data_IF_428192586548
#
_entry.id   IF_428192586548
#
_cell.length_a   1.000
_cell.length_b   1.000
_cell.length_c   1.000
_cell.angle_alpha   90.00
_cell.angle_beta   90.00
_cell.angle_gamma   90.00
#
_symmetry.space_group_name_H-M   'P 1'
#
loop_
_entity.id
_entity.type
_entity.pdbx_description
1 polymer ?
#
# COMPACT_ATOMS: atom_id res chain seq x y z
N UNK A 1 -4.47 -20.29 14.53
CA UNK A 1 -5.22 -20.82 13.81
C UNK A 1 -5.54 -21.06 12.18
N UNK A 2 -5.40 -21.54 10.96
CA UNK A 2 -5.47 -21.14 9.73
C UNK A 2 -7.40 -21.35 9.42
N UNK A 3 -7.55 -20.55 9.21
CA UNK A 3 -8.80 -19.97 8.95
C UNK A 3 -9.16 -19.97 7.31
N UNK A 4 -9.87 -20.88 6.00
CA UNK A 4 -10.05 -21.03 4.94
C UNK A 4 -11.38 -20.45 4.82
N UNK A 5 -11.76 -19.43 3.95
CA UNK A 5 -12.54 -18.75 3.54
C UNK A 5 -13.10 -18.77 1.94
N UNK A 6 -13.72 -18.63 1.42
CA UNK A 6 -14.63 -19.24 0.05
C UNK A 6 -14.13 -17.33 -0.68
N UNK A 7 -12.94 -17.41 -1.74
CA UNK A 7 -13.15 -16.20 -2.35
C UNK A 7 -14.51 -15.66 -3.12
N UNK A 8 -15.35 -16.49 -3.03
CA UNK A 8 -16.91 -16.03 -4.03
C UNK A 8 -17.34 -15.35 -2.70
N UNK A 9 -17.72 -15.85 -1.55
CA UNK A 9 -18.33 -15.50 -0.26
C UNK A 9 -17.92 -13.88 0.24
N UNK A 10 -16.32 -13.65 0.23
CA UNK A 10 -16.21 -12.84 0.53
C UNK A 10 -16.06 -11.54 -0.22
N UNK A 11 -15.84 -11.70 -1.67
CA UNK A 11 -15.67 -10.78 -2.70
C UNK A 11 -17.03 -10.40 -3.17
N UNK A 12 -18.20 -11.15 -2.62
CA UNK A 12 -19.78 -11.10 -3.12
C UNK A 12 -20.19 -9.50 -2.64
N UNK A 13 -20.46 -8.93 -3.93
CA UNK A 13 -21.08 -7.25 -3.66
C UNK A 13 -22.38 -7.38 -2.98
N UNK A 14 -23.22 -8.45 -3.09
CA UNK A 14 -24.42 -8.42 -2.66
C UNK A 14 -24.76 -8.61 -1.13
N UNK A 15 -23.43 -9.76 -0.49
CA UNK A 15 -23.33 -9.39 0.63
C UNK A 15 -22.55 -8.39 1.45
N UNK A 16 -22.84 -7.97 2.38
CA UNK A 16 -22.73 -7.22 3.94
C UNK A 16 -21.26 -7.39 4.47
N UNK A 17 -20.39 -6.81 4.60
CA UNK A 17 -19.61 -6.76 5.69
C UNK A 17 -19.49 -7.37 6.83
N UNK A 18 -21.44 -7.30 6.94
CA UNK A 18 -22.01 -7.70 8.55
C UNK A 18 -21.77 -9.28 8.51
N UNK A 19 -22.54 -9.85 7.56
CA UNK A 19 -22.64 -11.11 6.76
C UNK A 19 -21.25 -11.79 6.40
N UNK A 20 -20.13 -11.36 5.71
CA UNK A 20 -18.83 -11.95 5.91
C UNK A 20 -18.40 -12.24 7.11
N UNK A 21 -18.01 -11.37 8.05
CA UNK A 21 -17.80 -10.91 9.43
C UNK A 21 -18.18 -12.39 10.50
N UNK A 22 -19.80 -12.30 9.78
CA UNK A 22 -20.46 -13.50 10.84
C UNK A 22 -19.78 -15.21 10.30
N UNK A 23 -20.15 -14.95 8.56
CA UNK A 23 -18.94 -16.03 7.86
C UNK A 23 -17.93 -16.77 8.30
N UNK A 24 -17.17 -15.77 8.71
CA UNK A 24 -15.63 -15.80 9.23
C UNK A 24 -15.70 -16.31 10.65
N UNK A 25 -16.72 -15.54 11.53
CA UNK A 25 -17.00 -16.38 12.72
C UNK A 25 -17.23 -17.97 12.95
N UNK A 26 -18.43 -18.20 11.72
CA UNK A 26 -18.72 -19.88 11.91
C UNK A 26 -17.63 -20.66 11.39
N UNK A 27 -16.62 -20.33 10.74
CA UNK A 27 -15.63 -20.71 10.07
C UNK A 27 -14.79 -21.22 11.12
N UNK A 28 -14.52 -20.14 12.04
CA UNK A 28 -13.50 -20.17 13.27
C UNK A 28 -14.03 -21.05 14.06
N UNK A 29 -15.38 -20.98 14.52
CA UNK A 29 -15.74 -22.57 15.19
C UNK A 29 -16.11 -23.78 14.31
N UNK A 30 -15.73 -24.28 13.55
CA UNK A 30 -15.84 -24.97 12.37
C UNK A 30 -14.58 -26.45 13.04
N UNK A 31 -15.16 -27.74 13.06
CA UNK A 31 -14.58 -28.61 13.22
C UNK A 31 -14.77 -29.89 12.18
N UNK A 32 -14.02 -30.69 11.46
CA UNK A 32 -14.23 -31.93 10.56
C UNK A 32 -15.26 -32.78 10.91
N UNK A 33 -15.25 -32.34 12.25
CA UNK A 33 -16.62 -33.72 12.43
C UNK A 33 -18.36 -33.58 12.42
N UNK A 34 -18.15 -32.35 12.71
CA UNK A 34 -19.93 -31.84 12.19
C UNK A 34 -19.75 -31.24 11.65
N UNK A 35 -21.70 -30.36 10.63
CA UNK A 35 -22.03 -29.73 10.09
C UNK A 35 -23.08 -28.88 10.80
N UNK A 36 -23.16 -29.27 11.51
CA UNK A 36 -24.79 -28.94 12.59
C UNK A 36 -23.57 -27.94 13.83
N UNK A 37 -23.82 -27.07 14.12
CA UNK A 37 -23.54 -26.16 15.50
C UNK A 37 -23.90 -25.23 16.17
N UNK A 38 -24.11 -25.94 17.20
CA UNK A 38 -25.08 -24.82 18.65
C UNK A 38 -24.30 -23.14 18.47
N UNK A 39 -24.89 -22.70 17.78
CA UNK A 39 -24.21 -21.27 17.59
C UNK A 39 -25.51 -20.16 18.39
N UNK A 40 -24.80 -18.87 19.35
CA UNK A 40 -25.88 -17.81 19.60
C UNK A 40 -24.44 -16.72 19.21
N UNK A 41 -24.83 -15.46 19.14
CA UNK A 41 -24.36 -14.41 18.85
C UNK A 41 -22.85 -14.25 20.18
N UNK A 42 -22.91 -14.13 21.01
CA UNK A 42 -21.90 -13.90 21.89
C UNK A 42 -20.62 -15.32 21.52
N UNK A 43 -20.79 -16.32 21.33
CA UNK A 43 -19.44 -17.26 20.71
C UNK A 43 -19.29 -16.55 19.79
N UNK A 44 -20.32 -16.46 18.38
CA UNK A 44 -19.47 -15.69 17.46
C UNK A 44 -18.69 -14.34 17.57
N UNK A 45 -19.03 -13.56 18.52
CA UNK A 45 -18.21 -12.77 18.87
C UNK A 45 -17.24 -12.88 19.84
N UNK A 46 -16.90 -13.44 20.64
CA UNK A 46 -15.81 -14.17 21.42
C UNK A 46 -14.99 -14.95 20.26
N UNK A 47 -15.53 -15.51 19.54
CA UNK A 47 -14.28 -16.38 18.18
C UNK A 47 -13.94 -15.06 17.85
N UNK A 48 -14.45 -13.69 17.44
CA UNK A 48 -13.67 -12.93 16.51
C UNK A 48 -12.69 -12.06 17.48
N UNK A 49 -13.05 -11.77 18.55
CA UNK A 49 -12.28 -10.88 19.23
C UNK A 49 -11.77 -11.48 20.72
N UNK A 50 -11.64 -12.82 21.15
CA UNK A 50 -11.56 -13.15 22.68
C UNK A 50 -12.34 -11.92 23.80
N UNK A 51 -13.41 -11.33 23.48
CA UNK A 51 -14.17 -10.81 24.06
C UNK A 51 -15.21 -10.94 24.17
N UNK A 52 -16.22 -11.22 25.29
CA UNK A 52 -17.19 -11.50 25.64
C UNK A 52 -17.97 -10.40 26.27
N UNK A 53 -17.07 -8.75 26.19
CA UNK A 53 -18.11 -7.84 26.88
C UNK A 53 -18.37 -6.82 25.88
N UNK A 54 -18.60 -6.89 24.66
CA UNK A 54 -19.16 -6.18 23.89
C UNK A 54 -20.17 -5.56 23.17
N UNK A 55 -20.00 -4.48 22.56
CA UNK A 55 -21.03 -2.82 22.57
C UNK A 55 -22.48 -3.92 21.97
N UNK A 56 -23.55 -3.27 22.05
CA UNK A 56 -24.84 -3.75 21.55
C UNK A 56 -24.99 -3.64 20.31
N UNK A 57 -24.50 -3.03 19.96
CA UNK A 57 -24.47 -1.81 18.48
C UNK A 57 -23.47 -3.41 17.71
N UNK A 58 -22.29 -3.82 18.24
CA UNK A 58 -21.59 -4.88 17.71
C UNK A 58 -22.40 -6.23 17.63
N UNK A 59 -23.03 -6.57 18.43
CA UNK A 59 -23.69 -7.54 18.57
C UNK A 59 -24.85 -7.92 17.82
N UNK A 60 -25.79 -6.74 17.87
CA UNK A 60 -26.53 -5.98 16.70
C UNK A 60 -26.10 -6.36 15.42
N UNK A 61 -24.66 -6.06 14.54
CA UNK A 61 -24.41 -5.99 13.49
C UNK A 61 -23.83 -7.42 13.34
N UNK A 62 -23.38 -8.30 13.98
CA UNK A 62 -23.08 -9.82 13.95
C UNK A 62 -24.43 -10.35 13.91
N UNK A 63 -25.61 -10.00 13.98
CA UNK A 63 -26.85 -10.57 14.41
C UNK A 63 -27.72 -10.61 12.87
N UNK A 64 -27.48 -9.19 12.52
CA UNK A 64 -28.02 -8.98 11.02
C UNK A 64 -27.03 -9.99 9.82
N UNK A 65 -25.36 -9.76 10.59
CA UNK A 65 -24.61 -10.80 8.88
C UNK A 65 -25.25 -12.07 9.37
N UNK A 66 -25.29 -12.79 10.49
CA UNK A 66 -26.28 -14.16 10.40
C UNK A 66 -27.46 -14.25 9.88
N UNK A 67 -28.33 -13.47 10.19
CA UNK A 67 -29.45 -13.51 9.13
C UNK A 67 -29.30 -12.99 7.99
N UNK A 68 -28.90 -12.28 7.76
CA UNK A 68 -28.52 -12.65 5.77
C UNK A 68 -27.82 -13.69 5.51
N UNK A 69 -26.68 -14.24 5.76
CA UNK A 69 -26.83 -15.67 5.53
C UNK A 69 -27.37 -16.19 5.73
N UNK A 70 -28.58 -16.45 6.78
CA UNK A 70 -29.86 -17.47 6.61
C UNK A 70 -30.46 -17.02 5.09
N UNK A 71 -30.48 -15.88 5.28
CA UNK A 71 -31.84 -15.65 4.10
C UNK A 71 -31.47 -15.52 2.65
N UNK A 72 -30.16 -15.41 2.43
CA UNK A 72 -29.21 -15.84 1.40
C UNK A 72 -29.28 -17.41 1.25
N UNK A 73 -29.47 -18.18 2.05
CA UNK A 73 -29.20 -19.69 1.83
C UNK A 73 -28.00 -20.42 2.26
N UNK A 74 -27.09 -19.36 2.42
CA UNK A 74 -25.86 -20.13 3.17
C UNK A 74 -25.81 -20.66 3.95
N UNK A 75 -26.60 -20.50 4.96
CA UNK A 75 -26.89 -21.55 6.41
C UNK A 75 -27.94 -21.87 6.27
N UNK A 76 -28.48 -23.50 6.97
CA UNK A 76 -29.77 -23.43 7.37
C UNK A 76 -30.05 -23.68 8.99
N UNK A 77 -31.35 -23.49 9.35
CA UNK A 77 -31.46 -22.93 10.73
C UNK A 77 -32.47 -24.38 11.24
N UNK A 78 -31.56 -25.13 11.77
CA UNK A 78 -32.38 -26.48 12.18
C UNK A 78 -33.17 -26.28 13.03
N UNK A 79 -32.75 -25.28 14.13
CA UNK A 79 -33.74 -25.02 15.02
C UNK A 79 -33.24 -23.38 16.19
N UNK A 80 -34.21 -22.38 16.32
CA UNK A 80 -34.20 -21.49 16.94
C UNK A 80 -34.63 -21.42 17.93
N UNK A 81 -34.35 -20.76 19.34
CA UNK A 81 -35.12 -20.24 20.12
C UNK A 81 -35.31 -19.00 20.24
N UNK A 82 -36.21 -18.61 21.65
CA UNK A 82 -36.28 -17.57 21.98
C UNK A 82 -35.11 -16.50 22.11
N UNK A 83 -34.13 -16.75 22.67
CA UNK A 83 -32.80 -16.01 23.23
C UNK A 83 -31.86 -16.09 21.90
N UNK A 84 -32.03 -16.52 20.48
CA UNK A 84 -31.32 -16.39 19.77
C UNK A 84 -30.10 -17.92 19.61
N UNK A 85 -30.37 -18.38 20.18
CA UNK A 85 -29.35 -20.13 20.20
C UNK A 85 -30.45 -20.70 19.52
N UNK A 86 -29.56 -20.86 18.15
CA UNK A 86 -29.49 -21.38 16.95
C UNK A 86 -28.80 -23.35 16.87
N UNK A 87 -29.47 -23.54 16.71
CA UNK A 87 -28.71 -24.96 16.12
C UNK A 87 -28.62 -25.17 14.48
N UNK A 88 -27.40 -24.24 13.66
CA UNK A 88 -27.40 -24.46 12.18
C UNK A 88 -26.74 -25.16 11.80
N UNK A 89 -26.68 -25.47 10.47
CA UNK A 89 -26.11 -26.36 9.79
C UNK A 89 -25.71 -25.69 8.76
N UNK A 90 -24.17 -25.47 8.81
CA UNK A 90 -23.09 -24.71 8.11
C UNK A 90 -22.33 -25.45 6.85
N UNK A 91 -22.97 -26.66 6.36
CA UNK A 91 -22.44 -27.86 5.00
C UNK A 91 -22.28 -27.04 3.98
N UNK A 92 -22.95 -25.79 3.50
CA UNK A 92 -22.76 -25.07 2.37
C UNK A 92 -21.48 -24.08 2.54
N UNK A 93 -20.90 -23.75 3.58
CA UNK A 93 -19.93 -23.39 3.93
C UNK A 93 -18.46 -24.15 3.68
N UNK A 94 -18.73 -25.33 3.80
CA UNK A 94 -17.43 -26.06 3.84
C UNK A 94 -16.73 -25.85 2.56
N UNK A 95 -15.38 -25.48 2.21
CA UNK A 95 -14.51 -25.49 1.42
C UNK A 95 -14.20 -26.96 0.77
N UNK A 96 -15.02 -27.61 -0.31
CA UNK A 96 -14.28 -29.00 -0.68
C UNK A 96 -13.34 -29.26 -2.05
N UNK A 97 -12.18 -29.69 -1.22
CA UNK A 97 -11.23 -29.62 -1.98
C UNK A 97 -11.07 -31.07 -3.30
N UNK A 98 -12.13 -31.66 -2.92
CA UNK A 98 -11.82 -33.32 -3.24
C UNK A 98 -12.30 -32.40 -5.00
N UNK A 99 -12.49 -31.98 -5.58
CA UNK A 99 -13.13 -31.96 -7.03
C UNK A 99 -11.91 -32.81 -8.17
N UNK A 100 -12.43 -33.71 -8.48
CA UNK A 100 -11.66 -34.63 -9.37
C UNK A 100 -11.85 -33.72 -10.80
N UNK A 101 -10.67 -33.21 -11.57
CA UNK A 101 -10.64 -32.63 -12.69
C UNK A 101 -11.76 -31.50 -13.19
N UNK A 102 -12.81 -31.18 -12.48
CA UNK A 102 -13.84 -30.67 -12.75
C UNK A 102 -13.71 -29.51 -12.49
N UNK A 103 -13.80 -28.34 -13.80
CA UNK A 103 -14.41 -27.16 -13.85
C UNK A 103 -14.73 -25.63 -12.89
N UNK A 104 -14.82 -26.11 -11.99
CA UNK A 104 -14.96 -25.74 -10.04
C UNK A 104 -13.92 -25.58 -9.65
N UNK A 105 -12.87 -24.60 -9.86
CA UNK A 105 -11.81 -24.94 -8.91
C UNK A 105 -12.53 -23.55 -7.75
N UNK A 106 -12.77 -24.18 -6.47
CA UNK A 106 -13.14 -23.32 -5.62
C UNK A 106 -11.79 -22.44 -4.91
N UNK A 107 -11.68 -21.27 -5.16
CA UNK A 107 -10.56 -20.80 -4.55
C UNK A 107 -11.16 -20.04 -2.95
N UNK A 108 -9.75 -20.20 -2.22
CA UNK A 108 -10.11 -19.91 -1.28
C UNK A 108 -8.71 -18.87 -0.55
N UNK A 109 -9.13 -18.18 0.71
CA UNK A 109 -8.28 -17.57 1.25
C UNK A 109 -8.01 -18.05 2.65
N UNK A 110 -6.53 -17.81 2.96
CA UNK A 110 -6.47 -18.57 4.29
C UNK A 110 -5.66 -17.22 5.06
N UNK A 111 -6.63 -17.32 6.24
CA UNK A 111 -6.19 -16.06 7.21
C UNK A 111 -5.59 -16.28 8.39
N UNK A 112 -4.72 -16.09 9.57
CA UNK A 112 -4.79 -16.29 10.63
C UNK A 112 -5.51 -15.96 11.64
N UNK A 113 -6.10 -16.74 12.66
CA UNK A 113 -7.29 -16.13 13.14
C UNK A 113 -6.50 -15.42 14.19
N UNK A 114 -4.85 -14.99 14.58
CA UNK A 114 -4.38 -13.96 15.23
C UNK A 114 -4.32 -12.66 14.35
N UNK A 115 -4.44 -13.02 12.89
CA UNK A 115 -4.86 -11.52 12.13
C UNK A 115 -6.12 -11.10 12.11
N UNK A 116 -6.94 -11.74 12.59
CA UNK A 116 -8.71 -11.44 12.44
C UNK A 116 -8.85 -10.93 13.73
N UNK A 117 -8.19 -11.44 15.13
CA UNK A 117 -8.31 -11.19 16.32
C UNK A 117 -7.17 -9.76 16.49
N UNK A 118 -6.24 -9.25 15.71
CA UNK A 118 -6.08 -8.17 15.73
C UNK A 118 -6.50 -7.19 14.94
N UNK A 119 -7.18 -7.06 13.76
CA UNK A 119 -8.27 -6.39 13.31
C UNK A 119 -9.59 -6.15 14.12
N UNK A 120 -10.36 -6.66 14.85
CA UNK A 120 -11.62 -6.86 15.13
C UNK A 120 -10.69 -6.08 16.44
N UNK A 121 -9.75 -5.76 16.95
CA UNK A 121 -9.41 -5.61 18.36
C UNK A 121 -8.69 -4.17 18.23
N UNK A 122 -8.46 -3.31 16.53
CA UNK A 122 -7.63 -2.24 16.85
C UNK A 122 -8.47 -0.82 17.37
N UNK A 123 -7.52 -0.30 17.97
CA UNK A 123 -8.08 0.82 17.87
C UNK A 123 -8.54 2.30 17.34
N UNK A 124 -9.79 1.84 16.64
CA UNK A 124 -10.14 2.44 15.32
C UNK A 124 -11.24 3.00 15.43
N UNK A 125 -11.52 4.21 15.04
CA UNK A 125 -13.03 5.06 14.85
C UNK A 125 -12.95 4.17 13.39
N UNK A 126 -12.29 3.43 12.43
CA UNK A 126 -12.61 3.04 11.03
C UNK A 126 -13.74 1.81 11.77
N UNK A 127 -14.44 1.34 10.55
CA UNK A 127 -15.44 0.17 10.78
C UNK A 127 -14.39 -1.33 10.23
N UNK A 128 -14.17 -1.81 11.77
CA UNK A 128 -13.38 -3.15 12.17
C UNK A 128 -14.29 -4.19 10.70
N UNK A 129 -15.35 -4.09 10.44
CA UNK A 129 -16.09 -5.13 9.44
C UNK A 129 -15.82 -5.04 8.21
N UNK A 130 -15.52 -3.74 7.96
CA UNK A 130 -15.46 -3.46 6.70
C UNK A 130 -13.95 -3.56 6.49
N UNK A 131 -12.90 -3.17 6.90
CA UNK A 131 -11.47 -3.31 7.34
C UNK A 131 -10.96 -5.01 7.42
N UNK A 132 -11.60 -5.49 7.94
CA UNK A 132 -11.48 -7.21 7.53
C UNK A 132 -11.69 -7.51 6.63
N UNK A 133 -12.98 -7.32 5.97
CA UNK A 133 -13.81 -8.09 4.52
C UNK A 133 -12.90 -7.40 3.73
N UNK A 134 -11.84 -5.66 3.76
CA UNK A 134 -11.03 -5.67 2.75
C UNK A 134 -9.63 -5.70 2.51
N UNK A 135 -9.19 -6.63 4.10
CA UNK A 135 -8.03 -7.14 4.30
C UNK A 135 -7.92 -8.55 3.66
N UNK A 136 -9.25 -9.12 4.01
CA UNK A 136 -9.83 -10.93 3.10
C UNK A 136 -9.95 -10.46 1.80
N UNK A 137 -10.39 -9.72 1.07
CA UNK A 137 -10.41 -8.82 -0.24
C UNK A 137 -8.98 -8.83 -1.21
N UNK A 138 -8.27 -8.14 -0.19
CA UNK A 138 -6.84 -7.82 -0.77
C UNK A 138 -5.61 -9.76 -0.54
N UNK A 139 -6.35 -10.20 0.43
CA UNK A 139 -5.79 -11.61 0.41
C UNK A 139 -5.88 -12.46 -0.87
N UNK A 140 -6.91 -12.20 -1.22
CA UNK A 140 -7.91 -13.01 -2.25
C UNK A 140 -6.80 -12.29 -3.84
N UNK A 141 -6.00 -11.89 -4.27
CA UNK A 141 -5.60 -11.05 -4.96
C UNK A 141 -3.61 -11.65 -5.19
N UNK A 142 -3.85 -12.75 -4.72
CA UNK A 142 -2.07 -13.41 -4.75
C UNK A 142 -1.73 -13.69 -5.67
N UNK A 143 -0.70 -12.98 -5.81
CA UNK A 143 -0.02 -13.47 -7.51
C UNK A 143 0.77 -14.79 -7.53
N UNK A 144 -0.22 -15.74 -7.66
CA UNK A 144 0.66 -17.17 -7.76
C UNK A 144 1.63 -17.51 -8.87
N UNK A 145 1.85 -16.76 -9.68
CA UNK A 145 3.19 -16.85 -10.55
C UNK A 145 3.87 -15.96 -10.17
N UNK A 146 3.88 -14.98 -8.96
CA UNK A 146 4.59 -14.92 -8.57
C UNK A 146 5.83 -15.54 -7.57
N UNK A 147 6.79 -15.62 -8.34
CA UNK A 147 7.96 -16.24 -7.33
C UNK A 147 9.68 -15.57 -7.09
N UNK A 148 9.52 -15.99 -6.32
CA UNK A 148 11.43 -15.04 -5.58
C UNK A 148 12.42 -16.27 -5.26
N UNK A 149 13.79 -15.67 -5.58
CA UNK A 149 14.90 -16.49 -4.95
C UNK A 149 15.60 -15.41 -4.48
N UNK A 150 15.58 -15.93 -3.22
CA UNK A 150 16.91 -15.58 -2.36
C UNK A 150 18.19 -15.99 -2.25
N UNK A 151 19.35 -15.09 -2.45
CA UNK A 151 20.52 -15.54 -3.09
C UNK A 151 21.58 -16.63 -2.74
N UNK A 152 20.61 -17.60 -1.81
CA UNK A 152 20.57 -18.81 -1.61
C UNK A 152 20.21 -20.00 -2.53
N UNK A 153 19.19 -19.09 -3.66
CA UNK A 153 18.37 -20.24 -4.25
C UNK A 153 17.08 -20.76 -3.94
N UNK A 154 16.75 -20.50 -2.15
CA UNK A 154 15.73 -20.92 -1.74
C UNK A 154 14.46 -20.08 -2.60
N UNK A 155 13.61 -20.90 -2.99
CA UNK A 155 11.89 -20.29 -3.72
C UNK A 155 11.31 -19.48 -2.06
N UNK A 156 10.71 -18.59 -2.95
CA UNK A 156 9.13 -17.63 -2.46
C UNK A 156 8.32 -17.74 -3.27
N UNK A 157 6.86 -18.23 -2.98
CA UNK A 157 5.65 -17.96 -3.44
C UNK A 157 4.62 -17.23 -2.30
N UNK A 158 3.30 -17.00 -3.13
CA UNK A 158 2.24 -16.69 -2.45
C UNK A 158 2.61 -15.38 -1.46
N UNK A 159 3.36 -14.27 -1.49
CA UNK A 159 3.57 -13.16 -0.54
C UNK A 159 3.29 -12.10 -1.17
N UNK A 160 3.12 -11.70 -2.25
CA UNK A 160 2.94 -10.26 -2.73
C UNK A 160 1.83 -10.48 -3.98
N UNK A 161 1.31 -8.77 -4.11
CA UNK A 161 0.15 -8.74 -4.39
C UNK A 161 0.11 -7.25 -5.78
N UNK A 162 -0.52 -7.50 -6.97
CA UNK A 162 -0.43 -6.04 -7.72
C UNK A 162 -1.38 -5.84 -8.49
N UNK A 163 -2.71 -5.76 -7.60
CA UNK A 163 -3.71 -5.44 -8.02
C UNK A 163 -4.00 -3.49 -7.88
N UNK A 164 -4.48 -2.98 -8.21
CA UNK A 164 -4.81 -1.62 -7.71
C UNK A 164 -5.38 -1.47 -6.61
N UNK A 165 -5.31 -0.73 -5.73
CA UNK A 165 -6.06 -0.48 -4.71
C UNK A 165 -7.84 -0.41 -5.20
N UNK A 166 -8.36 0.55 -6.31
CA UNK A 166 -9.82 0.34 -6.73
C UNK A 166 -10.22 -0.91 -7.40
N UNK A 167 -9.30 -1.80 -7.73
CA UNK A 167 -10.10 -3.15 -8.07
C UNK A 167 -10.27 -4.02 -6.99
N UNK A 168 -8.93 -3.94 -5.49
CA UNK A 168 -9.47 -4.58 -4.24
C UNK A 168 -10.42 -4.30 -3.55
N UNK A 169 -10.71 -2.24 -3.70
CA UNK A 169 -12.13 -1.79 -3.01
C UNK A 169 -13.49 -2.75 -3.85
N UNK A 170 -13.06 -2.26 -4.94
CA UNK A 170 -14.38 -2.89 -6.22
C UNK A 170 -14.48 -3.92 -5.75
N UNK A 171 -14.12 -5.48 -5.04
CA UNK A 171 -14.05 -6.51 -4.17
C UNK A 171 -15.16 -6.68 -3.23
N UNK A 172 -14.46 -5.66 -2.53
CA UNK A 172 -15.16 -5.16 -1.42
C UNK A 172 -16.61 -4.49 -0.78
N UNK A 173 -16.92 -4.23 -2.08
CA UNK A 173 -17.91 -3.29 -2.00
C UNK A 173 -17.68 -1.57 -1.76
N UNK A 174 -16.21 -1.35 -2.01
CA UNK A 174 -15.69 0.26 -1.22
C UNK A 174 -15.36 0.86 -2.41
N UNK A 175 -16.23 1.75 -2.57
CA UNK A 175 -15.67 2.47 -4.17
C UNK A 175 -15.34 3.72 -3.91
N UNK A 176 -15.07 4.19 -3.18
CA UNK A 176 -14.19 5.48 -2.02
C UNK A 176 -12.76 5.27 -2.55
N UNK A 177 -11.94 6.05 -3.03
CA UNK A 177 -10.71 6.08 -2.56
C UNK A 177 -10.39 6.05 -1.67
N UNK A 178 -10.63 7.59 -1.07
CA UNK A 178 -10.21 7.90 0.24
C UNK A 178 -10.48 6.96 1.65
N UNK A 179 -11.51 5.78 1.49
CA UNK A 179 -12.03 4.73 2.44
C UNK A 179 -11.02 3.54 2.61
N UNK A 180 -10.71 3.11 1.19
CA UNK A 180 -9.56 1.80 0.73
C UNK A 180 -7.82 2.62 1.13
N UNK A 181 -7.73 4.06 1.21
CA UNK A 181 -6.37 4.54 1.26
C UNK A 181 -6.31 4.66 3.37
N UNK A 182 -7.51 5.09 3.98
CA UNK A 182 -7.37 5.21 4.97
C UNK A 182 -7.24 3.48 6.18
N UNK A 183 -8.12 2.32 5.23
CA UNK A 183 -7.84 1.15 5.33
C UNK A 183 -6.25 0.71 5.21
N UNK A 184 -5.72 0.89 4.41
CA UNK A 184 -4.24 0.84 4.03
C UNK A 184 -3.13 1.61 5.00
N UNK A 185 -3.88 2.81 5.46
CA UNK A 185 -2.92 3.21 6.49
C UNK A 185 -2.84 2.49 8.01
N UNK A 186 -4.60 2.63 7.79
CA UNK A 186 -4.85 1.22 9.33
C UNK A 186 -4.18 0.34 9.30
N UNK A 187 -4.08 -0.63 8.04
CA UNK A 187 -3.32 -2.19 8.48
C UNK A 187 -1.77 -1.90 8.17
N UNK A 188 -1.06 -1.17 7.60
CA UNK A 188 0.15 -0.65 7.52
C UNK A 188 0.69 -0.31 8.62
N UNK A 189 0.13 0.74 9.48
CA UNK A 189 0.63 1.26 10.98
C UNK A 189 0.18 0.38 12.24
N UNK A 190 -0.13 -0.79 11.87
CA UNK A 190 -0.46 -1.92 12.46
C UNK A 190 0.37 -2.61 11.97
N UNK A 191 1.17 -3.14 11.56
CA UNK A 191 1.98 -4.27 10.77
C UNK A 191 1.12 -5.41 9.98
N UNK A 192 -0.07 -4.71 9.57
CA UNK A 192 -0.84 -6.42 9.02
C UNK A 192 -0.80 -6.52 7.78
N UNK A 193 -0.26 -4.83 6.82
CA UNK A 193 0.47 -5.26 5.63
C UNK A 193 1.42 -4.51 5.49
N UNK A 194 2.42 -4.58 4.61
CA UNK A 194 3.46 -3.87 3.79
C UNK A 194 3.20 -3.41 2.16
N UNK A 195 3.18 -2.07 2.10
CA UNK A 195 3.01 -1.67 0.57
C UNK A 195 4.52 -1.01 -0.14
N UNK A 196 5.09 -1.35 -1.10
CA UNK A 196 6.25 -1.16 -1.49
C UNK A 196 5.28 -0.52 -2.84
N UNK A 197 5.92 1.01 -2.38
CA UNK A 197 5.30 2.01 -3.39
C UNK A 197 6.48 2.53 -4.32
N UNK A 198 6.02 1.87 -5.48
CA UNK A 198 6.93 2.19 -6.65
C UNK A 198 7.17 3.34 -6.93
N UNK A 199 8.56 4.15 -7.42
CA UNK A 199 8.81 5.34 -7.61
C UNK A 199 8.91 5.65 -9.59
N UNK A 200 8.63 4.09 -9.86
CA UNK A 200 8.99 4.39 -11.31
C UNK A 200 7.48 4.82 -12.20
N UNK A 201 7.81 5.03 -13.60
CA UNK A 201 6.56 5.17 -14.43
C UNK A 201 7.07 3.86 -15.66
N UNK A 202 5.66 3.75 -16.05
CA UNK A 202 6.65 2.47 -17.38
C UNK A 202 5.52 3.24 -18.33
N UNK A 203 6.26 3.11 -19.79
CA UNK A 203 5.56 3.23 -20.74
C UNK A 203 4.57 1.90 -21.19
N UNK A 204 2.99 2.43 -21.59
CA UNK A 204 2.17 1.29 -21.93
C UNK A 204 2.52 1.09 -23.43
N UNK A 205 1.90 -0.48 -23.94
CA UNK A 205 1.69 -0.23 -25.53
C UNK A 205 1.75 0.65 -26.59
N UNK A 206 1.22 1.69 -26.02
CA UNK A 206 0.46 2.97 -26.81
C UNK A 206 1.83 4.14 -26.37
N UNK A 207 2.66 3.93 -25.69
CA UNK A 207 3.67 5.06 -25.71
C UNK A 207 3.22 5.89 -24.30
N UNK A 208 2.10 5.72 -23.83
CA UNK A 208 1.39 6.45 -22.89
C UNK A 208 2.03 5.96 -20.98
N UNK A 209 2.92 6.80 -20.29
CA UNK A 209 3.19 6.99 -19.39
C UNK A 209 1.94 6.32 -18.21
N UNK A 210 2.28 5.30 -17.25
CA UNK A 210 1.12 4.99 -16.08
C UNK A 210 2.39 4.62 -14.87
N UNK A 211 1.35 4.35 -14.19
CA UNK A 211 2.73 4.08 -12.71
C UNK A 211 2.50 2.83 -12.73
N UNK A 212 3.72 2.25 -12.36
CA UNK A 212 3.47 0.65 -11.94
C UNK A 212 2.83 0.64 -10.36
N UNK A 213 2.00 -0.68 -10.39
CA UNK A 213 0.80 -0.58 -9.86
C UNK A 213 1.88 -1.08 -8.25
N UNK A 214 1.58 -0.59 -6.82
CA UNK A 214 2.51 -0.96 -6.00
C UNK A 214 1.85 -2.80 -5.69
N UNK A 215 3.86 -2.69 -4.93
CA UNK A 215 3.34 -4.23 -4.07
C UNK A 215 3.43 -4.20 -3.14
N UNK A 216 2.60 -5.38 -2.53
CA UNK A 216 1.66 -5.47 -1.10
C UNK A 216 0.96 -7.07 -0.79
N UNK A 217 1.39 -6.98 0.66
CA UNK A 217 1.21 -8.39 1.05
C UNK A 217 1.59 -8.21 2.45
N UNK A 218 1.36 -9.23 3.20
CA UNK A 218 1.50 -9.16 4.76
C UNK A 218 2.65 -9.30 5.65
N UNK A 219 2.67 -8.21 6.16
CA UNK A 219 3.79 -7.48 7.23
C UNK A 219 4.88 -8.28 7.08
N UNK A 220 4.57 -9.96 7.53
CA UNK A 220 5.48 -10.75 7.70
C UNK A 220 6.47 -11.02 6.39
N UNK A 221 6.25 -10.88 5.24
CA UNK A 221 6.34 -10.84 4.04
C UNK A 221 7.27 -10.03 3.80
N UNK A 222 7.18 -8.65 4.59
CA UNK A 222 7.87 -7.44 3.90
C UNK A 222 9.32 -7.54 3.40
N UNK A 223 10.36 -8.41 3.76
CA UNK A 223 11.61 -8.24 2.98
C UNK A 223 11.37 -9.01 1.58
N UNK A 224 10.81 -10.10 1.46
CA UNK A 224 10.15 -10.36 0.41
C UNK A 224 9.57 -10.03 -0.56
N UNK A 225 9.25 -8.66 -0.35
CA UNK A 225 8.14 -7.79 -1.22
C UNK A 225 8.68 -6.82 -1.32
N UNK A 226 10.15 -6.26 -0.69
CA UNK A 226 10.91 -5.27 -1.11
C UNK A 226 11.81 -5.99 -1.96
N UNK A 227 12.41 -7.26 -1.70
CA UNK A 227 13.47 -8.01 -3.19
C UNK A 227 12.83 -8.23 -3.98
N UNK A 228 11.63 -8.76 -4.34
CA UNK A 228 11.14 -8.90 -5.37
C UNK A 228 10.46 -7.72 -6.64
N UNK A 229 10.24 -6.76 -5.76
CA UNK A 229 10.04 -5.31 -6.21
C UNK A 229 11.03 -4.72 -6.89
N UNK A 230 12.40 -4.82 -6.21
CA UNK A 230 13.41 -4.30 -6.48
C UNK A 230 13.72 -5.26 -7.82
N UNK A 231 13.53 -6.12 -7.38
CA UNK A 231 14.58 -7.18 -8.42
C UNK A 231 13.42 -7.04 -10.51
N UNK A 232 12.04 -6.46 -9.88
CA UNK A 232 10.90 -6.47 -11.17
C UNK A 232 11.51 -4.84 -11.38
N UNK A 233 11.58 -4.20 -10.31
CA UNK A 233 12.16 -2.72 -11.48
C UNK A 233 13.42 -2.87 -12.07
N UNK A 234 14.56 -3.61 -11.63
CA UNK A 234 15.70 -3.26 -12.32
C UNK A 234 15.70 -4.41 -13.14
N UNK A 235 15.38 -5.64 -12.97
CA UNK A 235 15.37 -6.98 -14.17
C UNK A 235 14.50 -7.20 -15.29
N UNK A 236 13.31 -6.75 -14.67
CA UNK A 236 11.80 -7.48 -15.96
C UNK A 236 11.46 -6.50 -16.69
N UNK A 237 11.74 -5.25 -16.20
CA UNK A 237 11.20 -3.96 -16.79
C UNK A 237 11.53 -3.21 -18.02
N UNK A 238 13.24 -3.41 -17.82
CA UNK A 238 13.80 -3.37 -19.24
C UNK A 238 13.99 -1.92 -19.55
N UNK A 239 14.73 -1.36 -20.77
CA UNK A 239 14.77 -0.07 -21.18
C UNK A 239 13.76 1.23 -21.20
N UNK A 240 12.25 0.30 -20.51
CA UNK A 240 10.87 1.44 -21.24
C UNK A 240 10.72 2.17 -19.32
N UNK A 241 11.44 1.68 -18.32
CA UNK A 241 11.55 2.74 -16.94
C UNK A 241 11.83 4.71 -17.20
N UNK A 242 10.65 5.29 -16.81
CA UNK A 242 10.87 6.15 -16.63
C UNK A 242 10.75 6.92 -15.37
N UNK A 243 12.45 7.38 -14.86
CA UNK A 243 12.58 7.62 -13.30
C UNK A 243 11.16 8.90 -12.86
N UNK A 244 10.59 8.59 -11.95
CA UNK A 244 9.91 9.79 -11.76
C UNK A 244 11.02 11.01 -10.91
N UNK A 245 11.93 10.85 -10.06
CA UNK A 245 12.65 11.79 -9.36
C UNK A 245 13.62 12.12 -10.66
N UNK A 246 13.47 11.87 -12.03
CA UNK A 246 14.72 13.29 -12.76
C UNK A 246 13.15 14.17 -13.52
N UNK A 247 11.94 13.77 -13.36
CA UNK A 247 10.55 14.38 -13.80
C UNK A 247 10.54 15.45 -12.62
N UNK A 248 10.57 15.26 -11.12
CA UNK A 248 10.47 15.81 -10.16
C UNK A 248 11.57 16.87 -9.88
N UNK A 249 12.76 16.41 -10.65
CA UNK A 249 13.94 17.34 -10.59
C UNK A 249 14.25 18.70 -11.44
N UNK A 250 13.87 18.35 -12.61
CA UNK A 250 13.54 18.52 -13.73
C UNK A 250 11.96 20.14 -13.46
N UNK A 251 10.87 19.68 -12.56
CA UNK A 251 10.02 20.10 -12.51
C UNK A 251 10.48 20.96 -11.02
N UNK A 252 11.34 21.15 -10.41
CA UNK A 252 11.44 21.50 -9.06
C UNK A 252 12.58 22.90 -9.65
N UNK A 253 13.59 22.68 -10.22
CA UNK A 253 14.51 23.54 -11.56
C UNK A 253 13.67 24.33 -12.54
N UNK A 254 12.73 24.00 -12.61
CA UNK A 254 11.84 25.23 -13.45
C UNK A 254 11.25 26.16 -12.77
N UNK A 255 10.77 25.17 -11.49
CA UNK A 255 9.50 26.24 -11.10
C UNK A 255 10.93 27.35 -10.41
N UNK A 256 12.32 26.72 -9.85
CA UNK A 256 12.63 28.13 -9.70
C UNK A 256 13.03 28.99 -10.64
N UNK A 257 13.59 28.50 -12.08
CA UNK A 257 13.64 29.74 -13.32
C UNK A 257 12.48 30.11 -13.20
N UNK A 258 11.58 29.85 -13.13
CA UNK A 258 10.40 31.26 -12.69
C UNK A 258 9.88 31.58 -11.83
N UNK A 259 10.56 31.56 -10.60
CA UNK A 259 11.38 32.34 -9.60
C UNK A 259 11.53 33.56 -9.66
N UNK A 260 12.96 33.12 -10.66
CA UNK A 260 13.94 33.88 -10.88
C UNK A 260 14.11 34.67 -12.13
N UNK A 261 12.82 34.38 -13.15
CA UNK A 261 12.87 34.96 -14.70
C UNK A 261 11.58 35.81 -14.74
N UNK A 262 10.61 35.22 -13.44
CA UNK A 262 9.38 35.76 -13.51
C UNK A 262 8.76 36.46 -12.51
N UNK A 263 9.42 36.19 -11.37
CA UNK A 263 8.84 36.44 -9.61
C UNK A 263 7.75 35.69 -9.38
N UNK A 264 7.42 34.57 -9.61
CA UNK A 264 6.56 33.42 -9.41
C UNK A 264 6.81 33.50 -8.29
N UNK A 265 5.61 33.16 -7.47
CA UNK A 265 5.62 32.58 -6.35
C UNK A 265 4.86 31.26 -5.65
N UNK A 266 5.48 31.02 -4.97
CA UNK A 266 4.92 29.61 -4.41
C UNK A 266 4.20 29.29 -3.11
N UNK A 267 3.11 28.40 -2.94
CA UNK A 267 3.05 28.26 -1.30
C UNK A 267 4.37 27.91 -0.88
N UNK A 268 4.07 28.16 0.52
CA UNK A 268 5.54 27.81 1.38
C UNK A 268 6.20 26.23 1.13
N UNK A 269 5.21 25.02 1.25
CA UNK A 269 5.49 24.10 1.50
C UNK A 269 6.64 23.90 -0.43
N UNK A 270 5.93 24.56 -1.19
CA UNK A 270 6.65 24.56 -2.79
C UNK A 270 7.71 24.98 -2.47
N UNK A 271 7.88 26.15 -2.03
CA UNK A 271 9.05 27.04 -1.55
C UNK A 271 10.42 26.23 -1.09
N UNK A 272 9.99 25.72 0.12
CA UNK A 272 10.70 24.78 0.82
C UNK A 272 11.09 23.79 -0.16
N UNK A 273 10.51 22.90 -0.41
CA UNK A 273 10.91 21.94 -1.33
C UNK A 273 11.74 22.13 -2.78
N UNK A 274 11.60 23.30 -3.67
CA UNK A 274 12.27 24.12 -4.31
C UNK A 274 13.98 24.60 -3.48
N UNK A 275 13.75 25.26 -2.83
CA UNK A 275 15.46 25.68 -2.09
C UNK A 275 15.95 24.20 -1.61
N UNK A 276 15.39 23.41 -0.61
CA UNK A 276 16.31 22.46 -0.19
C UNK A 276 16.96 21.48 -1.78
N UNK A 277 16.07 21.33 -2.61
CA UNK A 277 16.57 20.54 -3.86
C UNK A 277 17.64 21.62 -4.97
N UNK A 278 17.46 22.90 -4.55
CA UNK A 278 18.54 23.70 -5.44
C UNK A 278 20.22 24.22 -4.52
N UNK A 279 19.60 23.95 -3.14
CA UNK A 279 20.68 23.85 -2.53
C UNK A 279 21.51 22.87 -2.52
N UNK A 280 20.56 21.35 -2.11
CA UNK A 280 21.74 19.83 -3.09
C UNK A 280 22.16 20.13 -3.83
N UNK A 281 21.49 20.61 -5.03
CA UNK A 281 22.42 20.30 -6.49
C UNK A 281 23.46 21.35 -6.12
N UNK A 282 23.20 22.56 -5.82
CA UNK A 282 24.23 23.30 -5.68
C UNK A 282 25.84 22.41 -4.86
N UNK A 283 25.48 21.85 -4.10
CA UNK A 283 26.50 21.19 -3.28
C UNK A 283 26.77 19.87 -3.89
N UNK A 284 26.36 19.41 -4.59
CA UNK A 284 27.12 17.92 -5.30
C UNK A 284 27.32 18.37 -6.39
N UNK A 285 27.14 19.66 -7.34
CA UNK A 285 28.30 20.60 -8.41
C UNK A 285 29.46 20.67 -7.60
N UNK A 286 29.76 21.88 -6.64
CA UNK A 286 30.93 21.78 -6.07
C UNK A 286 31.88 20.45 -5.37
N UNK A 287 30.92 19.34 -4.90
CA UNK A 287 32.29 18.52 -4.38
C UNK A 287 32.30 17.68 -5.75
N UNK A 288 31.87 17.78 -7.01
CA UNK A 288 32.10 17.05 -8.33
C UNK A 288 33.11 17.89 -8.63
N UNK A 289 32.98 19.31 -8.99
CA UNK A 289 34.14 20.25 -9.50
C UNK A 289 35.54 19.72 -8.36
N UNK A 290 35.55 19.62 -7.00
CA UNK A 290 36.64 19.51 -5.87
C UNK A 290 37.02 17.89 -6.37
N UNK A 291 36.49 17.13 -6.83
CA UNK A 291 36.53 15.89 -6.85
C UNK A 291 37.04 15.78 -8.69
N UNK A 292 36.64 16.27 -9.51
CA UNK A 292 37.56 16.97 -10.90
C UNK A 292 39.26 17.48 -10.97
N UNK A 293 38.98 18.34 -9.82
CA UNK A 293 40.67 19.46 -9.48
C UNK A 293 41.07 18.71 -9.24
N UNK A 294 40.93 17.65 -8.55
CA UNK A 294 41.76 16.35 -7.38
C UNK A 294 42.21 15.44 -8.71
N UNK A 295 41.60 15.25 -9.61
CA UNK A 295 41.74 14.19 -10.41
C UNK A 295 42.79 15.14 -11.74
N UNK A 296 42.96 16.40 -11.72
CA UNK A 296 43.84 17.18 -12.53
C UNK A 296 43.08 17.31 -13.56
N UNK A 297 41.47 17.34 -13.79
CA UNK A 297 40.80 18.06 -14.88
C UNK A 297 40.15 19.40 -14.76
N UNK A 298 40.01 20.06 -15.43
CA UNK A 298 39.28 21.40 -15.18
C UNK A 298 38.01 21.61 -14.79
N UNK A 299 37.09 20.96 -14.39
CA UNK A 299 35.81 20.72 -13.67
C UNK A 299 34.80 21.74 -13.86
N UNK A 300 35.35 23.02 -14.27
CA UNK A 300 34.21 24.06 -14.67
C UNK A 300 33.16 23.92 -15.31
N UNK A 301 32.56 22.68 -15.76
CA UNK A 301 31.41 22.22 -16.44
C UNK A 301 30.55 22.35 -14.75
N UNK A 302 31.15 21.55 -13.79
CA UNK A 302 30.14 21.60 -12.91
C UNK A 302 30.03 23.04 -12.29
N UNK A 303 30.83 23.78 -12.09
CA UNK A 303 30.37 25.47 -11.56
C UNK A 303 29.53 26.12 -12.16
N UNK A 304 29.39 26.11 -13.56
CA UNK A 304 28.76 26.74 -14.46
C UNK A 304 27.24 26.09 -14.10
N UNK A 305 26.98 25.38 -13.86
CA UNK A 305 25.59 24.16 -13.33
C UNK A 305 25.25 24.61 -11.64
N UNK A 306 26.09 25.51 -11.16
CA UNK A 306 25.55 26.33 -10.12
C UNK A 306 24.80 27.67 -10.44
N UNK A 307 23.74 27.41 -9.42
CA UNK A 307 23.21 28.65 -9.76
C UNK A 307 22.57 29.41 -8.40
N UNK A 308 22.31 31.04 -8.41
CA UNK A 308 22.38 31.63 -7.55
C UNK A 308 20.92 31.28 -6.35
N UNK A 309 21.31 31.48 -4.83
CA UNK A 309 20.31 30.85 -4.02
C UNK A 309 19.49 32.43 -3.55
N UNK A 310 19.93 33.51 -4.08
CA UNK A 310 19.67 34.83 -2.92
C UNK A 310 18.50 35.34 -3.27
N UNK A 311 17.26 34.52 -4.19
CA UNK A 311 16.19 34.22 -4.45
C UNK A 311 15.62 34.18 -3.09
N UNK A 312 16.40 33.09 -2.10
CA UNK A 312 15.44 32.52 -1.07
C UNK A 312 15.24 33.33 0.23
N UNK A 313 16.52 34.66 -0.01
CA UNK A 313 16.48 35.16 1.28
C UNK A 313 15.32 36.42 1.31
N UNK A 314 14.34 36.51 0.46
CA UNK A 314 13.09 37.23 0.95
C UNK A 314 12.43 36.20 2.09
N UNK A 315 12.33 35.01 2.07
CA UNK A 315 11.44 34.12 2.70
C UNK A 315 12.24 33.52 4.11
N UNK A 316 11.99 34.16 5.34
CA UNK A 316 12.45 34.08 6.63
C UNK A 316 12.64 33.04 7.40
N UNK A 317 11.27 32.17 6.74
CA UNK A 317 10.75 30.63 6.95
C UNK A 317 11.96 29.70 6.68
N UNK A 318 12.63 30.23 5.87
CA UNK A 318 13.63 29.00 5.44
C UNK A 318 14.45 29.02 6.02
N UNK A 319 14.94 30.02 6.86
CA UNK A 319 16.11 30.54 7.78
C UNK A 319 16.17 30.32 9.53
N UNK A 320 14.86 29.96 9.27
CA UNK A 320 14.14 29.65 10.96
C UNK A 320 14.80 28.32 12.01
N UNK A 321 15.28 29.17 12.33
CA UNK A 321 15.75 27.79 13.58
C UNK A 321 14.83 27.55 14.41
N UNK A 322 13.78 26.53 14.31
CA UNK A 322 13.20 26.32 14.94
C UNK A 322 13.39 26.40 16.66
N UNK A 323 13.38 27.30 17.40
CA UNK A 323 13.24 27.34 19.19
C UNK A 323 12.54 26.66 19.94
N UNK A 324 12.42 25.53 19.86
CA UNK A 324 11.90 24.29 20.66
C UNK A 324 12.48 23.45 21.07
N UNK A 325 13.20 23.66 22.39
CA UNK A 325 14.27 22.35 22.85
C UNK A 325 13.49 20.75 23.28
N UNK A 326 14.76 19.80 23.06
CA UNK A 326 15.05 18.72 23.85
C UNK A 326 14.92 17.70 22.39
N UNK A 327 15.65 16.57 22.52
CA UNK A 327 16.97 15.98 23.07
C UNK A 327 17.60 15.47 21.59
N UNK A 328 19.04 15.42 22.31
CA UNK A 328 19.66 14.83 20.88
C UNK A 328 19.94 14.03 20.16
N UNK A 329 19.41 13.92 19.28
CA UNK A 329 19.90 12.37 18.20
C UNK A 329 21.22 13.18 17.68
N UNK A 330 22.27 12.06 17.54
CA UNK A 330 23.73 12.35 16.64
C UNK A 330 23.21 12.88 15.11
N UNK A 331 22.96 13.99 14.98
CA UNK A 331 23.04 14.32 13.31
C UNK A 331 24.72 14.06 12.93
N UNK A 332 24.67 12.71 12.44
CA UNK A 332 24.93 12.00 11.21
C UNK A 332 24.67 10.96 10.69
N UNK A 333 23.07 11.42 9.93
CA UNK A 333 22.24 10.96 9.01
C UNK A 333 22.01 11.95 7.98
N UNK A 334 22.71 13.00 7.49
CA UNK A 334 21.42 12.92 6.11
C UNK A 334 20.85 12.36 5.63
N UNK A 335 19.73 11.91 5.76
CA UNK A 335 18.73 10.99 4.79
C UNK A 335 18.62 11.29 3.31
N UNK A 336 20.36 11.40 2.82
CA UNK A 336 20.37 11.59 1.28
C UNK A 336 19.33 10.28 0.35
N UNK A 337 18.39 11.05 0.45
CA UNK A 337 17.58 9.61 -0.73
C UNK A 337 17.24 10.46 -1.78
N UNK A 338 18.21 11.36 -2.44
CA UNK A 338 18.56 12.13 -3.35
C UNK A 338 19.60 11.48 -4.48
N UNK A 339 20.62 10.24 -4.54
CA UNK A 339 21.18 9.15 -5.32
C UNK A 339 21.81 10.41 -6.35
N UNK A 340 23.10 9.62 -7.04
CA UNK A 340 23.52 10.80 -7.82
C UNK A 340 23.07 11.23 -9.06
N UNK A 341 23.56 12.28 -9.06
CA UNK A 341 23.18 13.17 -9.82
C UNK A 341 23.46 12.64 -11.61
N UNK A 342 22.25 12.48 -12.37
CA UNK A 342 22.38 12.07 -13.61
C UNK A 342 22.82 13.03 -14.67
N UNK A 343 23.84 12.84 -15.85
CA UNK A 343 23.78 13.61 -16.84
C UNK A 343 22.76 14.19 -17.29
N UNK A 344 22.56 15.29 -17.47
CA UNK A 344 22.01 16.22 -18.58
C UNK A 344 23.03 16.42 -19.92
N UNK A 345 23.13 15.36 -20.75
CA UNK A 345 23.98 15.78 -21.81
C UNK A 345 23.59 16.15 -23.28
N UNK A 346 22.27 15.72 -23.33
CA UNK A 346 21.44 16.17 -24.55
C UNK A 346 19.92 16.85 -24.34
N UNK A 347 20.09 18.31 -23.67
CA UNK A 347 18.87 19.14 -24.14
C UNK A 347 19.71 20.44 -23.31
N UNK A 348 18.74 21.55 -24.93
CA UNK A 348 19.28 22.96 -25.09
C UNK A 348 20.40 23.77 -25.21
N UNK A 349 20.72 23.49 -26.49
CA UNK A 349 21.63 24.35 -26.85
C UNK A 349 20.80 25.25 -27.37
N UNK A 350 21.42 27.02 -26.77
CA UNK A 350 20.77 28.38 -27.22
C UNK A 350 20.93 28.41 -28.51
N UNK A 351 20.78 28.15 -29.56
CA UNK A 351 21.16 28.45 -30.59
C UNK A 351 20.15 29.24 -31.32
N UNK A 352 19.90 30.36 -31.73
CA UNK A 352 18.92 31.26 -32.77
C UNK A 352 17.51 32.16 -32.09
N UNK A 353 18.00 33.44 -31.76
CA UNK A 353 17.19 34.13 -32.32
C UNK A 353 17.87 35.78 -32.24
N UNK A 354 19.03 36.02 -33.28
CA UNK A 354 19.45 37.17 -33.68
C UNK A 354 18.34 37.45 -34.81
N UNK A 355 17.79 38.28 -35.05
CA UNK A 355 17.88 39.72 -36.51
C UNK A 355 16.44 38.78 -36.94
N UNK A 356 15.51 39.92 -36.86
CA UNK A 356 14.58 40.03 -37.83
C UNK A 356 13.84 42.12 -37.44
N UNK A 357 15.11 42.93 -38.27
CA UNK A 357 13.99 43.78 -38.19
C UNK A 357 13.30 43.79 -39.78
#
# INVERSE_FOLDING_TARGET
MDVFLDSKIISDKELSSNAVVAYTALRMIQNLNTNKYYVNIKLLAFQLTDDITLSRKYVERLSDGLNELIVNKYIEVITNKADKDYILDISNLIINNNSDGSKDKTFFVVIDSDEIHKIMNLDSRLDKFSVLRYFMCMLSTVNYSATYYDVMGKEYINFVRFMTNDYIGSLCGVTSYTTYDKYNHLLEENEMIYIYRHSILIRDEKGQLKNLPNHYGRYKDKELIIGYSVNRENFELGEDIVDKKANESRSLMQKYYCMVKYGTEYPEKETKRIHKYVHYRNQQNEKKYEQAVEKGYSGEEFLEKIVLEDIFQKYDYLFEKSSSGCENINTDSADDNWGKPVPMEHDFSIEGYANRG
#
